data_IF_790454413645
#
_entry.id   IF_790454413645
#
_cell.length_a   1.000
_cell.length_b   1.000
_cell.length_c   1.000
_cell.angle_alpha   90.00
_cell.angle_beta   90.00
_cell.angle_gamma   90.00
#
_symmetry.space_group_name_H-M   'P 1'
#
loop_
_entity.id
_entity.type
_entity.pdbx_description
1 polymer ?
#
# COMPACT_ATOMS: atom_id res chain seq x y z
N UNK A 1 20.12 27.38 -35.95
CA UNK A 1 20.52 26.06 -35.22
C UNK A 1 19.02 25.53 -35.04
N UNK A 2 18.13 24.38 -34.78
CA UNK A 2 16.75 24.29 -35.39
C UNK A 2 16.48 23.34 -34.51
N UNK A 3 15.87 22.90 -33.22
CA UNK A 3 15.68 21.71 -32.23
C UNK A 3 14.76 20.95 -32.91
N UNK A 4 14.21 19.60 -32.81
CA UNK A 4 13.56 19.09 -33.15
C UNK A 4 12.50 18.81 -31.95
N UNK A 5 10.57 18.65 -32.49
CA UNK A 5 10.25 18.50 -31.59
C UNK A 5 9.82 17.02 -31.47
N UNK A 6 9.55 16.75 -29.80
CA UNK A 6 9.19 15.71 -29.78
C UNK A 6 7.82 15.60 -29.83
N UNK A 7 7.31 14.68 -30.70
CA UNK A 7 5.46 14.17 -30.73
C UNK A 7 5.36 13.02 -29.46
N UNK A 8 4.15 13.44 -28.82
CA UNK A 8 3.72 13.09 -27.73
C UNK A 8 2.81 12.01 -28.73
N UNK A 9 2.70 10.58 -29.02
CA UNK A 9 1.51 9.73 -29.34
C UNK A 9 0.11 9.42 -27.84
N UNK A 10 -0.33 9.77 -27.70
CA UNK A 10 -1.23 9.63 -27.24
C UNK A 10 -2.60 7.96 -27.42
N UNK A 11 -2.57 6.85 -26.10
CA UNK A 11 -2.93 5.69 -26.47
C UNK A 11 -4.12 5.73 -27.25
N UNK A 12 -3.76 4.21 -28.03
CA UNK A 12 -5.90 3.84 -28.46
C UNK A 12 -6.56 3.96 -27.35
N UNK A 13 -7.37 4.41 -27.36
CA UNK A 13 -8.92 4.03 -26.50
C UNK A 13 -9.41 2.43 -26.80
N UNK A 14 -9.48 1.57 -26.46
CA UNK A 14 -9.98 0.33 -26.56
C UNK A 14 -11.13 0.27 -25.48
N UNK A 15 -12.36 0.59 -26.06
CA UNK A 15 -13.98 0.94 -25.98
C UNK A 15 -14.21 -0.46 -25.21
N UNK A 16 -15.20 -0.27 -24.44
CA UNK A 16 -16.36 -1.51 -24.10
C UNK A 16 -16.97 -2.39 -25.96
N UNK A 17 -17.10 -3.41 -25.40
CA UNK A 17 -18.76 -4.10 -25.53
C UNK A 17 -18.79 -5.48 -25.77
N UNK A 18 -19.31 -5.96 -24.95
CA UNK A 18 -20.15 -7.28 -25.11
C UNK A 18 -20.82 -7.70 -24.11
N UNK A 19 -22.10 -7.30 -24.37
CA UNK A 19 -23.59 -7.67 -24.28
C UNK A 19 -23.53 -8.87 -25.50
N UNK A 20 -23.68 -9.60 -25.11
CA UNK A 20 -25.01 -11.19 -26.28
C UNK A 20 -25.52 -12.21 -25.39
N UNK A 21 -26.71 -11.71 -26.06
CA UNK A 21 -28.13 -12.38 -25.71
C UNK A 21 -28.25 -14.36 -26.10
N UNK A 22 -28.50 -14.79 -24.63
CA UNK A 22 -29.58 -15.95 -24.94
C UNK A 22 -29.63 -17.26 -24.47
N UNK A 23 -30.22 -17.40 -23.52
CA UNK A 23 -31.14 -19.03 -23.20
C UNK A 23 -30.85 -20.56 -23.42
N UNK A 24 -30.72 -20.76 -22.36
CA UNK A 24 -31.68 -22.10 -22.01
C UNK A 24 -31.72 -22.12 -20.71
N UNK A 25 -32.99 -22.75 -20.55
CA UNK A 25 -33.99 -23.16 -19.33
C UNK A 25 -34.51 -24.46 -19.25
N UNK A 26 -34.01 -24.84 -18.17
CA UNK A 26 -33.88 -25.92 -17.66
C UNK A 26 -33.36 -26.04 -16.09
N UNK A 27 -34.57 -26.00 -14.92
CA UNK A 27 -34.69 -26.62 -13.48
C UNK A 27 -33.39 -25.86 -12.41
N UNK A 28 -34.33 -25.35 -11.70
CA UNK A 28 -33.97 -24.36 -10.60
C UNK A 28 -33.11 -25.63 -9.29
N UNK A 29 -32.93 -24.70 -8.32
CA UNK A 29 -32.21 -23.45 -7.76
C UNK A 29 -31.32 -23.18 -7.13
N UNK A 30 -30.50 -22.06 -7.32
CA UNK A 30 -29.76 -21.49 -6.32
C UNK A 30 -29.42 -20.08 -6.62
N UNK A 31 -29.56 -18.62 -5.42
CA UNK A 31 -29.11 -17.68 -6.01
C UNK A 31 -27.80 -17.38 -5.81
N UNK A 32 -27.26 -17.67 -7.31
CA UNK A 32 -25.63 -17.85 -7.31
C UNK A 32 -25.63 -16.55 -8.12
N UNK A 33 -25.40 -15.65 -7.54
CA UNK A 33 -24.47 -14.12 -7.74
C UNK A 33 -23.68 -14.46 -8.21
N UNK A 34 -23.09 -14.03 -9.60
CA UNK A 34 -21.77 -14.14 -10.11
C UNK A 34 -20.97 -13.25 -9.05
N UNK A 35 -20.35 -14.04 -8.39
CA UNK A 35 -18.83 -14.37 -7.44
C UNK A 35 -18.05 -13.40 -8.57
N UNK A 36 -18.51 -11.71 -8.35
CA UNK A 36 -17.60 -11.01 -8.85
C UNK A 36 -15.97 -11.72 -8.47
N UNK A 37 -14.72 -10.94 -9.06
CA UNK A 37 -13.55 -11.67 -9.26
C UNK A 37 -13.13 -11.72 -7.53
N UNK A 38 -12.74 -12.41 -7.28
CA UNK A 38 -12.55 -12.45 -5.35
C UNK A 38 -11.65 -11.34 -5.41
N UNK A 39 -11.98 -10.26 -4.25
CA UNK A 39 -11.68 -9.05 -3.72
C UNK A 39 -9.76 -9.12 -4.15
N UNK A 40 -9.32 -8.88 -4.98
CA UNK A 40 -8.34 -8.79 -4.87
C UNK A 40 -7.38 -8.83 -3.87
N UNK A 41 -6.58 -10.16 -3.31
CA UNK A 41 -6.07 -10.34 -2.30
C UNK A 41 -4.77 -9.14 -2.37
N UNK A 42 -5.34 -7.78 -1.76
CA UNK A 42 -4.12 -7.12 -1.60
C UNK A 42 -3.19 -7.47 -0.94
N UNK A 43 -2.29 -8.29 -1.73
CA UNK A 43 -0.94 -8.48 -0.87
C UNK A 43 -0.44 -7.35 -0.08
N UNK A 44 -0.77 -7.49 1.47
CA UNK A 44 -0.30 -5.76 1.49
C UNK A 44 1.62 -6.23 1.41
N UNK A 45 1.60 -4.25 0.71
CA UNK A 45 2.45 -4.41 0.71
C UNK A 45 4.09 -5.17 1.91
N UNK A 46 4.80 -6.09 1.27
CA UNK A 46 5.52 -6.36 2.26
C UNK A 46 6.57 -5.19 2.57
N UNK A 47 6.00 -5.29 4.25
CA UNK A 47 6.59 -4.30 5.09
C UNK A 47 8.31 -4.47 4.84
N UNK A 48 9.10 -3.47 4.18
CA UNK A 48 10.69 -3.58 4.46
C UNK A 48 10.93 -3.17 5.56
N UNK A 49 11.32 -4.26 6.86
CA UNK A 49 11.82 -3.86 7.99
C UNK A 49 13.18 -4.32 8.26
N UNK A 50 14.16 -3.46 8.49
CA UNK A 50 15.23 -4.31 9.51
C UNK A 50 14.64 -5.21 10.30
N UNK A 51 15.91 -6.18 11.07
CA UNK A 51 15.49 -7.47 11.77
C UNK A 51 14.90 -7.11 12.85
N UNK A 52 16.16 -5.46 13.33
CA UNK A 52 15.88 -5.14 15.16
C UNK A 52 14.54 -4.20 15.51
N UNK A 53 13.78 -3.78 13.85
CA UNK A 53 13.02 -3.24 13.90
C UNK A 53 11.55 -4.24 14.02
N UNK A 54 11.88 -5.69 12.99
CA UNK A 54 10.91 -6.09 13.36
C UNK A 54 10.28 -6.57 14.49
N UNK A 55 11.90 -7.40 15.36
CA UNK A 55 11.43 -7.88 17.06
C UNK A 55 11.06 -6.71 17.62
N UNK A 56 11.45 -5.67 17.73
CA UNK A 56 10.84 -4.55 18.60
C UNK A 56 9.43 -4.39 18.59
N UNK A 57 9.23 -4.30 17.16
CA UNK A 57 7.61 -4.48 17.00
C UNK A 57 7.00 -5.68 17.85
N UNK A 58 6.84 -7.31 17.29
CA UNK A 58 6.55 -8.32 17.76
C UNK A 58 6.66 -7.74 19.14
N UNK A 59 7.95 -7.49 19.76
CA UNK A 59 8.10 -7.33 21.96
C UNK A 59 7.22 -6.48 21.68
N UNK A 60 6.63 -5.65 21.30
CA UNK A 60 5.38 -4.19 21.87
C UNK A 60 4.16 -4.40 20.97
N UNK A 61 3.77 -5.87 20.67
CA UNK A 61 2.48 -5.93 20.21
C UNK A 61 1.97 -5.30 19.45
N UNK A 62 3.05 -4.41 18.52
CA UNK A 62 2.40 -4.11 16.98
C UNK A 62 2.36 -4.94 15.99
N UNK A 63 1.54 -5.10 15.21
CA UNK A 63 1.32 -5.61 13.86
C UNK A 63 2.05 -4.76 12.52
N UNK A 64 2.33 -5.92 11.94
CA UNK A 64 2.98 -5.02 10.59
C UNK A 64 1.59 -3.92 9.79
N UNK A 65 0.51 -4.06 10.02
CA UNK A 65 -0.54 -3.47 9.57
C UNK A 65 -0.86 -2.43 10.57
N UNK A 66 -0.63 -2.22 11.84
CA UNK A 66 -0.82 -1.01 12.07
C UNK A 66 1.06 0.02 11.63
N UNK A 67 1.32 -0.51 11.32
CA UNK A 67 3.39 0.04 11.03
C UNK A 67 2.71 0.46 9.75
N UNK A 68 2.27 -0.38 8.63
CA UNK A 68 1.58 0.19 7.52
C UNK A 68 0.90 1.53 7.62
N UNK A 69 -0.04 1.28 8.02
CA UNK A 69 -1.34 2.30 8.77
C UNK A 69 -0.42 3.76 9.05
N UNK A 70 0.92 3.34 9.89
CA UNK A 70 1.30 4.64 10.32
C UNK A 70 2.21 5.36 9.01
N UNK A 71 2.63 4.40 8.17
CA UNK A 71 3.18 4.74 7.05
C UNK A 71 2.19 5.52 6.20
N UNK A 72 0.70 4.97 5.93
CA UNK A 72 -0.12 5.21 4.62
C UNK A 72 -0.56 6.82 5.42
N UNK A 73 -0.81 6.69 6.61
CA UNK A 73 -1.53 8.38 7.37
C UNK A 73 -0.68 8.44 9.03
N UNK A 74 0.44 9.31 8.62
CA UNK A 74 0.73 9.46 9.56
C UNK A 74 0.06 11.11 10.01
N UNK A 75 0.66 11.30 11.69
CA UNK A 75 -0.42 12.64 12.04
C UNK A 75 0.73 13.36 11.75
N UNK A 76 2.06 12.97 12.09
CA UNK A 76 3.39 13.61 12.25
C UNK A 76 4.54 13.21 10.87
N UNK A 77 4.76 14.28 10.22
CA UNK A 77 6.12 13.38 9.40
C UNK A 77 7.42 14.52 9.65
N UNK A 78 8.32 14.21 10.07
CA UNK A 78 9.50 15.01 10.68
C UNK A 78 11.12 14.27 10.23
N UNK A 79 12.25 14.49 9.35
CA UNK A 79 13.10 14.96 9.41
C UNK A 79 13.64 13.72 11.07
N UNK A 80 14.45 13.03 10.51
CA UNK A 80 15.52 13.00 11.80
C UNK A 80 16.77 14.00 12.30
N UNK A 81 16.81 14.88 13.26
CA UNK A 81 17.39 15.77 13.53
C UNK A 81 18.95 15.07 13.30
N UNK A 82 19.39 14.15 13.56
CA UNK A 82 20.71 13.80 13.79
C UNK A 82 21.65 13.10 12.34
N UNK A 83 20.20 12.94 11.33
CA UNK A 83 20.81 12.16 9.81
C UNK A 83 19.22 12.66 9.17
N UNK A 84 18.95 13.81 8.53
CA UNK A 84 18.08 14.11 7.30
C UNK A 84 17.76 13.01 6.72
N UNK A 85 18.53 12.40 5.80
CA UNK A 85 18.46 10.94 5.10
C UNK A 85 17.46 9.80 5.96
N UNK A 86 17.04 10.17 7.17
CA UNK A 86 16.04 8.91 7.66
C UNK A 86 14.47 10.42 8.32
N UNK A 87 13.51 9.18 8.17
CA UNK A 87 12.31 10.28 8.31
C UNK A 87 11.28 9.94 9.18
N UNK A 88 11.24 10.12 10.42
CA UNK A 88 10.15 9.38 11.30
C UNK A 88 8.80 10.08 10.96
N UNK A 89 8.36 9.00 11.49
CA UNK A 89 6.49 8.92 10.95
C UNK A 89 5.83 8.65 12.45
N UNK A 90 4.66 9.31 12.63
CA UNK A 90 4.22 9.29 14.03
C UNK A 90 2.98 8.99 13.75
N UNK A 91 2.48 8.26 14.74
CA UNK A 91 0.82 7.82 14.36
C UNK A 91 0.01 7.37 15.86
N UNK A 92 -0.21 8.30 16.99
CA UNK A 92 -0.57 8.48 18.04
C UNK A 92 0.73 8.11 18.73
N UNK A 93 0.54 7.07 19.68
CA UNK A 93 1.34 6.82 20.34
C UNK A 93 3.21 6.10 19.36
N UNK A 94 2.81 5.29 18.75
CA UNK A 94 3.75 5.11 17.60
C UNK A 94 4.53 5.72 17.07
N UNK A 95 5.88 5.70 16.79
CA UNK A 95 6.93 6.00 16.41
C UNK A 95 7.41 5.34 15.15
N UNK A 96 7.58 5.47 14.08
CA UNK A 96 8.29 4.52 12.87
C UNK A 96 9.74 5.79 12.22
N UNK A 97 10.92 4.90 12.32
CA UNK A 97 12.17 5.49 11.95
C UNK A 97 12.22 4.59 10.57
N UNK A 98 11.84 5.55 9.52
CA UNK A 98 12.18 4.98 8.14
C UNK A 98 13.37 5.44 7.70
N UNK A 99 14.03 4.64 6.40
CA UNK A 99 15.46 5.23 5.92
C UNK A 99 15.14 5.97 4.83
N UNK A 100 16.32 6.68 3.71
CA UNK A 100 15.55 7.03 2.30
C UNK A 100 15.54 6.01 1.34
N UNK A 101 15.68 4.74 1.44
CA UNK A 101 15.50 3.57 0.53
C UNK A 101 14.03 2.88 1.38
N UNK A 102 13.02 3.54 1.70
CA UNK A 102 12.17 2.97 2.72
C UNK A 102 12.11 2.22 3.83
N UNK A 103 13.55 1.41 4.21
CA UNK A 103 13.06 0.53 4.82
C UNK A 103 12.99 1.01 6.58
N UNK A 104 12.25 0.09 6.94
CA UNK A 104 11.71 0.66 8.46
C UNK A 104 12.99 0.30 9.37
N UNK A 105 13.75 1.06 9.82
CA UNK A 105 14.86 0.64 10.44
C UNK A 105 14.45 0.70 11.96
N UNK A 106 13.53 1.35 12.72
CA UNK A 106 13.61 1.24 14.26
C UNK A 106 11.34 1.63 14.48
N UNK A 107 11.30 0.70 15.57
CA UNK A 107 9.75 0.75 15.56
C UNK A 107 9.69 0.91 17.19
N UNK A 108 8.84 2.47 17.67
CA UNK A 108 8.87 2.31 18.87
C UNK A 108 7.57 2.90 19.63
N UNK A 109 6.98 2.75 20.78
CA UNK A 109 6.54 3.54 21.23
C UNK A 109 6.82 4.37 22.12
N UNK A 110 6.13 6.24 21.89
CA UNK A 110 6.06 6.99 23.20
C UNK A 110 5.23 6.79 24.20
N UNK A 111 6.28 6.52 25.31
CA UNK A 111 6.31 6.32 26.66
C UNK A 111 5.51 8.07 26.83
N UNK A 112 3.92 7.65 27.87
CA UNK A 112 3.45 9.08 28.04
C UNK A 112 4.00 8.99 29.35
#
# INVERSE_FOLDING_TARGET
MSAPALTFLAPPSTGYDHDDSTADIGSAPAPTHPAGPPPRDRQAPVLRMTRGAREAATGMGIADADVQRCLDAPDDVSPHPDTPTRTRFRRGSLVVLVGADGMVLRVSRRNR
#
